data_IF_379064620576
#
_entry.id   IF_379064620576
#
_cell.length_a   1.000
_cell.length_b   1.000
_cell.length_c   1.000
_cell.angle_alpha   90.00
_cell.angle_beta   90.00
_cell.angle_gamma   90.00
#
_symmetry.space_group_name_H-M   'P 1'
#
loop_
_entity.id
_entity.type
_entity.pdbx_description
1 polymer ?
#
# COMPACT_ATOMS: atom_id res chain seq x y z
N UNK A 1 -5.28 -21.44 15.44
CA UNK A 1 -6.37 -21.28 15.74
C UNK A 1 -6.95 -20.49 16.83
N UNK A 2 -5.98 -20.51 17.57
CA UNK A 2 -6.44 -19.26 18.70
C UNK A 2 -7.11 -17.78 18.58
N UNK A 3 -6.95 -17.25 17.67
CA UNK A 3 -7.03 -15.97 17.27
C UNK A 3 -8.32 -16.19 16.70
N UNK A 4 -8.72 -17.18 15.69
CA UNK A 4 -9.91 -17.23 14.99
C UNK A 4 -11.05 -17.41 16.10
N UNK A 5 -10.65 -18.06 17.10
CA UNK A 5 -11.70 -18.93 18.30
C UNK A 5 -12.06 -17.71 18.95
N UNK A 6 -10.91 -16.48 19.05
CA UNK A 6 -11.01 -15.44 20.24
C UNK A 6 -12.16 -14.29 19.39
N UNK A 7 -11.75 -14.31 17.88
CA UNK A 7 -13.01 -13.64 17.30
C UNK A 7 -14.46 -13.89 17.31
N UNK A 8 -14.19 -14.95 17.18
CA UNK A 8 -15.64 -16.02 16.81
C UNK A 8 -16.71 -15.83 18.18
N UNK A 9 -15.91 -15.91 19.34
CA UNK A 9 -16.16 -15.70 20.88
C UNK A 9 -16.77 -14.49 20.58
N UNK A 10 -15.89 -13.28 20.76
CA UNK A 10 -16.31 -11.74 20.55
C UNK A 10 -17.48 -11.31 20.18
N UNK A 11 -17.99 -12.23 18.53
CA UNK A 11 -18.86 -11.94 17.67
C UNK A 11 -20.06 -12.95 17.70
N UNK A 12 -20.18 -13.93 19.18
CA UNK A 12 -21.62 -14.51 19.44
C UNK A 12 -22.48 -13.12 20.60
N UNK A 13 -22.25 -12.66 20.95
CA UNK A 13 -22.56 -11.64 21.87
C UNK A 13 -23.57 -10.56 20.40
N UNK A 14 -23.00 -10.54 19.52
CA UNK A 14 -23.43 -9.33 18.51
C UNK A 14 -23.32 -8.03 19.10
N UNK A 15 -21.95 -7.69 19.28
CA UNK A 15 -22.05 -6.21 20.23
C UNK A 15 -21.74 -5.06 19.08
N UNK A 16 -22.18 -4.13 19.29
CA UNK A 16 -22.66 -2.76 18.48
C UNK A 16 -21.29 -2.39 18.42
N UNK A 17 -19.76 -2.58 19.05
CA UNK A 17 -18.97 -1.60 19.20
C UNK A 17 -17.78 -3.11 19.19
N UNK A 18 -16.51 -3.47 18.64
CA UNK A 18 -16.20 -4.73 18.81
C UNK A 18 -14.38 -3.82 18.29
N UNK A 19 -13.40 -4.52 19.69
CA UNK A 19 -12.32 -4.02 19.80
C UNK A 19 -11.26 -5.07 18.77
N UNK A 20 -10.47 -4.81 18.35
CA UNK A 20 -9.60 -6.05 17.90
C UNK A 20 -7.88 -5.62 17.60
N UNK A 21 -7.27 -6.04 18.73
CA UNK A 21 -5.71 -6.08 18.48
C UNK A 21 -4.93 -6.84 18.05
N UNK A 22 -4.18 -6.51 17.01
CA UNK A 22 -3.80 -7.78 15.95
C UNK A 22 -4.09 -8.10 15.53
N UNK A 23 -5.52 -8.29 14.88
CA UNK A 23 -6.37 -9.65 15.14
C UNK A 23 -5.93 -10.94 14.00
N UNK A 24 -4.53 -10.24 13.55
CA UNK A 24 -4.30 -11.21 11.81
C UNK A 24 -2.83 -11.46 12.21
N UNK A 25 -2.28 -11.04 13.24
CA UNK A 25 -0.67 -11.29 13.72
C UNK A 25 -0.50 -12.78 13.72
N UNK A 26 0.36 -13.37 13.09
CA UNK A 26 0.23 -14.52 13.27
C UNK A 26 -0.59 -15.70 12.35
N UNK A 27 -0.98 -15.41 11.67
CA UNK A 27 -2.15 -15.76 10.89
C UNK A 27 -1.22 -16.45 9.69
N UNK A 28 -1.64 -17.42 8.71
CA UNK A 28 -0.87 -17.36 7.16
C UNK A 28 -2.05 -16.33 6.59
N UNK A 29 -1.39 -16.08 4.91
CA UNK A 29 -2.16 -15.28 4.21
C UNK A 29 -3.62 -15.55 3.88
N UNK A 30 -3.92 -17.04 3.86
CA UNK A 30 -5.37 -17.61 3.37
C UNK A 30 -6.26 -17.46 4.77
N UNK A 31 -5.78 -17.39 5.79
CA UNK A 31 -6.25 -16.97 7.04
C UNK A 31 -6.49 -16.15 7.35
N UNK A 32 -5.44 -14.95 7.20
CA UNK A 32 -5.83 -13.22 7.01
C UNK A 32 -6.91 -12.89 6.24
N UNK A 33 -6.97 -13.48 5.27
CA UNK A 33 -8.03 -13.01 4.08
C UNK A 33 -9.55 -13.22 4.51
N UNK A 34 -9.33 -15.21 5.29
CA UNK A 34 -10.95 -15.17 6.04
C UNK A 34 -11.10 -14.25 7.48
N UNK A 35 -10.20 -14.03 8.00
CA UNK A 35 -10.59 -12.92 8.74
C UNK A 35 -11.01 -11.80 8.84
N UNK A 36 -10.44 -10.85 7.15
CA UNK A 36 -11.04 -9.98 6.99
C UNK A 36 -12.01 -9.71 5.83
N UNK A 37 -12.62 -10.45 5.76
CA UNK A 37 -14.29 -11.01 4.85
C UNK A 37 -14.94 -10.69 6.20
N UNK A 38 -14.54 -11.41 7.29
CA UNK A 38 -15.26 -11.68 8.75
C UNK A 38 -15.67 -10.54 8.99
N UNK A 39 -14.46 -9.45 9.14
CA UNK A 39 -14.29 -7.82 9.74
C UNK A 39 -15.33 -7.17 9.02
N UNK A 40 -15.47 -7.84 7.76
CA UNK A 40 -16.06 -6.68 6.44
C UNK A 40 -17.38 -7.25 6.96
N UNK A 41 -17.59 -8.27 6.68
CA UNK A 41 -19.28 -8.36 6.88
C UNK A 41 -19.80 -8.29 8.14
N UNK A 42 -18.98 -7.36 9.24
CA UNK A 42 -19.40 -7.62 10.37
C UNK A 42 -19.91 -6.00 10.55
N UNK A 43 -18.82 -5.16 10.20
CA UNK A 43 -19.05 -3.62 9.52
C UNK A 43 -20.20 -3.43 8.53
N UNK A 44 -20.42 -4.13 7.79
CA UNK A 44 -21.46 -4.09 6.76
C UNK A 44 -22.75 -4.67 7.64
N UNK A 45 -22.42 -4.99 8.33
CA UNK A 45 -24.14 -5.46 9.34
C UNK A 45 -24.10 -4.46 10.22
N UNK A 46 -23.42 -3.44 10.66
CA UNK A 46 -23.36 -1.93 11.38
C UNK A 46 -23.07 -2.06 12.66
N UNK A 47 -21.89 -3.44 12.76
CA UNK A 47 -21.11 -3.32 13.95
C UNK A 47 -19.84 -1.93 13.55
N UNK A 48 -19.43 -1.89 14.67
CA UNK A 48 -18.01 -0.46 14.29
C UNK A 48 -17.09 -1.30 15.02
N UNK A 49 -15.86 -1.25 13.96
CA UNK A 49 -15.02 -1.65 14.74
C UNK A 49 -13.74 -0.84 15.06
N UNK A 50 -13.49 -0.99 15.85
CA UNK A 50 -11.69 -0.46 16.21
C UNK A 50 -11.00 -1.64 16.21
N UNK A 51 -9.82 -1.23 15.09
CA UNK A 51 -8.86 -2.10 15.05
C UNK A 51 -7.17 -1.82 15.24
N UNK A 52 -6.56 -2.30 15.62
CA UNK A 52 -5.05 -2.09 16.43
C UNK A 52 -4.68 -2.93 14.75
N UNK A 53 -3.32 -2.47 14.01
CA UNK A 53 -2.77 -3.03 13.42
C UNK A 53 -1.22 -2.49 13.35
N UNK A 54 -0.55 -3.98 12.96
CA UNK A 54 1.15 -3.21 11.99
C UNK A 54 0.93 -3.10 10.47
N UNK A 55 0.04 -3.96 10.37
CA UNK A 55 -0.26 -4.27 8.58
C UNK A 55 -0.99 -3.64 8.20
N UNK A 56 -0.36 -2.45 7.29
CA UNK A 56 -0.49 -1.58 6.33
C UNK A 56 -1.65 -1.37 5.43
N UNK A 57 -1.18 -2.75 4.73
CA UNK A 57 -2.68 -3.67 3.99
C UNK A 57 -3.73 -3.76 4.74
N UNK A 58 -3.67 -4.22 6.02
CA UNK A 58 -4.89 -4.82 7.04
C UNK A 58 -5.75 -3.16 6.87
N UNK A 59 -5.08 -2.05 7.31
CA UNK A 59 -5.48 -0.95 7.48
C UNK A 59 -5.98 -0.51 6.07
N UNK A 60 -5.51 -0.51 4.63
CA UNK A 60 -6.19 -0.19 3.77
C UNK A 60 -7.23 -0.39 3.20
N UNK A 61 -7.26 -2.02 3.68
CA UNK A 61 -8.69 -2.86 3.33
C UNK A 61 -9.97 -2.15 4.12
N UNK A 62 -9.49 -2.47 5.42
CA UNK A 62 -10.52 -2.73 6.33
C UNK A 62 -11.01 -1.09 6.93
N UNK A 63 -10.04 -0.11 7.27
CA UNK A 63 -10.47 1.14 7.59
C UNK A 63 -11.05 2.15 7.17
N UNK A 64 -12.21 2.46 7.46
CA UNK A 64 -12.95 3.74 6.94
C UNK A 64 -12.22 4.85 7.01
N UNK A 65 -11.51 4.93 8.59
CA UNK A 65 -10.16 6.10 8.97
C UNK A 65 -9.26 5.23 9.77
N UNK A 66 -8.10 5.97 9.45
CA UNK A 66 -6.79 5.52 9.63
C UNK A 66 -6.26 6.40 10.77
N UNK A 67 -6.07 6.33 11.82
CA UNK A 67 -4.94 7.07 13.05
C UNK A 67 -3.71 6.37 12.73
N UNK A 68 -2.61 7.35 12.37
CA UNK A 68 -1.25 6.51 12.21
C UNK A 68 -0.56 7.08 13.70
N UNK A 69 -0.03 6.30 14.57
CA UNK A 69 0.63 6.36 15.71
C UNK A 69 2.22 6.28 15.55
N UNK A 70 3.16 7.08 16.34
CA UNK A 70 4.48 6.87 16.32
C UNK A 70 4.67 7.42 17.38
N UNK A 71 5.70 6.68 18.12
CA UNK A 71 6.17 6.89 20.15
C UNK A 71 5.27 7.63 20.63
N UNK A 72 3.86 6.98 20.44
CA UNK A 72 2.95 7.38 21.42
C UNK A 72 1.79 8.90 20.93
N UNK A 73 2.51 9.32 20.09
CA UNK A 73 1.82 10.47 19.28
C UNK A 73 1.25 10.14 17.94
N UNK A 74 -0.21 10.70 17.76
CA UNK A 74 -0.92 10.77 16.61
C UNK A 74 -0.40 11.89 15.74
N UNK A 75 0.50 11.28 14.04
CA UNK A 75 1.29 11.71 13.38
C UNK A 75 0.65 11.81 12.41
N UNK A 76 -0.73 11.02 12.14
CA UNK A 76 -1.53 11.66 10.63
C UNK A 76 -2.99 10.52 11.03
N UNK A 77 -3.94 11.35 10.60
CA UNK A 77 -5.36 10.71 10.55
C UNK A 77 -6.08 11.19 9.30
N UNK A 78 -7.07 10.17 8.53
CA UNK A 78 -7.63 10.64 7.12
C UNK A 78 -7.95 9.12 6.96
N UNK A 79 -8.69 8.81 5.87
CA UNK A 79 -9.15 7.99 4.75
C UNK A 79 -7.74 7.39 4.39
N UNK A 80 -7.44 6.31 3.83
CA UNK A 80 -6.27 5.59 2.95
C UNK A 80 -6.23 6.40 2.00
N UNK A 81 -7.03 7.24 1.47
CA UNK A 81 -6.48 8.00 0.20
C UNK A 81 -6.32 9.11 0.42
N UNK A 82 -7.12 9.78 2.11
CA UNK A 82 -6.50 10.97 2.15
C UNK A 82 -4.65 11.04 2.66
N UNK A 83 -4.37 10.19 2.95
CA UNK A 83 -3.07 9.38 3.91
C UNK A 83 -2.33 9.68 2.51
N UNK A 84 -2.53 8.64 1.05
CA UNK A 84 -1.84 8.50 0.45
C UNK A 84 -1.76 9.44 0.03
N UNK A 85 -3.02 10.43 -0.59
CA UNK A 85 -2.74 11.61 -1.61
C UNK A 85 -1.56 12.60 -0.65
N UNK A 86 -1.30 12.94 0.58
CA UNK A 86 -0.19 13.32 1.42
C UNK A 86 1.05 13.29 0.76
N UNK A 87 1.20 12.21 0.48
CA UNK A 87 2.83 11.51 -0.14
C UNK A 87 3.16 11.84 -1.52
N UNK A 88 2.02 12.23 -2.00
CA UNK A 88 2.31 11.96 -3.82
C UNK A 88 0.92 11.52 -3.79
N UNK A 89 0.97 11.90 -5.44
CA UNK A 89 -0.27 11.47 -6.33
C UNK A 89 0.10 10.52 -6.91
N UNK A 90 -0.50 9.97 -7.98
CA UNK A 90 -0.18 8.89 -8.81
C UNK A 90 1.00 8.87 -9.46
N UNK A 91 2.05 8.00 -9.55
CA UNK A 91 3.16 8.07 -10.16
C UNK A 91 3.03 7.26 -11.33
N UNK A 92 3.46 7.49 -12.83
CA UNK A 92 3.75 6.98 -13.53
C UNK A 92 5.26 6.24 -13.49
N UNK A 93 4.94 5.08 -13.29
CA UNK A 93 6.35 3.80 -13.59
C UNK A 93 6.64 3.06 -15.08
N UNK A 94 7.81 3.49 -15.82
CA UNK A 94 8.25 2.80 -16.69
C UNK A 94 9.31 2.42 -16.50
N UNK A 95 9.66 0.84 -16.52
CA UNK A 95 10.60 -0.13 -16.68
C UNK A 95 10.77 -0.05 -18.23
N UNK A 96 12.45 0.25 -18.56
CA UNK A 96 13.32 0.59 -19.66
C UNK A 96 14.03 -0.57 -20.19
N UNK A 97 13.74 -1.13 -21.12
CA UNK A 97 14.59 -2.54 -21.77
C UNK A 97 16.21 -1.77 -21.34
N UNK A 98 16.38 -1.09 -21.70
CA UNK A 98 17.85 -0.35 -21.79
C UNK A 98 18.22 1.03 -20.99
N UNK A 99 18.95 0.99 -20.36
CA UNK A 99 19.47 2.14 -18.56
C UNK A 99 20.15 3.39 -19.43
N UNK A 100 20.55 3.17 -20.72
CA UNK A 100 21.14 4.40 -21.93
C UNK A 100 20.04 5.11 -22.24
N UNK A 101 18.78 4.95 -22.25
CA UNK A 101 17.75 5.46 -22.60
C UNK A 101 16.79 6.54 -21.02
N UNK A 102 17.18 6.32 -19.98
CA UNK A 102 16.88 7.26 -19.22
C UNK A 102 16.29 8.57 -19.06
N UNK A 103 17.88 9.09 -19.55
CA UNK A 103 17.87 10.72 -19.84
C UNK A 103 16.39 11.11 -20.84
N UNK A 104 16.33 10.15 -21.95
CA UNK A 104 15.42 9.97 -22.68
C UNK A 104 14.55 10.18 -22.58
N UNK A 105 13.98 8.65 -22.15
CA UNK A 105 12.57 8.58 -21.43
C UNK A 105 12.41 9.91 -20.55
N UNK A 106 13.15 10.05 -19.49
CA UNK A 106 12.65 11.69 -18.24
C UNK A 106 12.23 12.63 -19.07
N UNK A 107 12.96 13.22 -20.67
CA UNK A 107 12.84 14.04 -21.20
C UNK A 107 11.25 13.79 -21.99
N UNK A 108 10.86 12.88 -22.61
CA UNK A 108 9.73 12.73 -23.36
C UNK A 108 8.67 12.69 -22.43
N UNK A 109 8.53 12.18 -20.98
CA UNK A 109 7.44 12.30 -20.17
C UNK A 109 7.49 13.40 -18.91
N UNK A 110 8.72 14.62 -18.80
CA UNK A 110 8.83 15.67 -18.40
C UNK A 110 7.38 16.40 -18.02
N UNK A 111 7.06 16.93 -19.49
CA UNK A 111 5.58 17.73 -19.37
C UNK A 111 4.47 16.97 -19.08
N UNK A 112 4.58 15.67 -18.59
CA UNK A 112 3.30 15.23 -17.85
C UNK A 112 3.19 14.79 -16.32
N UNK A 113 4.34 15.20 -15.79
CA UNK A 113 4.83 15.18 -15.01
C UNK A 113 4.73 16.74 -13.96
N UNK A 114 4.35 16.71 -12.65
CA UNK A 114 4.25 18.20 -11.79
C UNK A 114 5.46 17.78 -11.16
N UNK A 115 6.10 17.10 -10.92
CA UNK A 115 7.97 17.01 -10.27
C UNK A 115 8.60 16.54 -11.49
N UNK A 116 10.22 16.85 -11.66
CA UNK A 116 11.19 16.29 -12.44
C UNK A 116 11.00 14.85 -12.03
N UNK A 117 11.08 13.85 -13.57
CA UNK A 117 10.64 12.34 -12.82
C UNK A 117 11.91 12.15 -12.39
N UNK A 118 12.19 10.52 -11.89
CA UNK A 118 13.17 10.48 -10.82
C UNK A 118 13.89 9.11 -11.51
N UNK A 119 14.65 8.69 -12.16
CA UNK A 119 15.11 7.51 -12.23
C UNK A 119 16.22 6.30 -11.37
N UNK A 120 15.96 5.37 -11.02
CA UNK A 120 16.42 4.71 -10.04
C UNK A 120 16.02 3.17 -10.80
N UNK A 121 17.37 2.21 -11.06
CA UNK A 121 18.12 1.66 -12.40
C UNK A 121 17.49 1.69 -13.40
N UNK A 122 16.38 1.18 -14.17
CA UNK A 122 15.85 0.99 -15.36
C UNK A 122 14.48 1.34 -15.41
N UNK A 123 14.32 1.99 -13.84
CA UNK A 123 12.78 2.64 -13.90
C UNK A 123 12.35 4.10 -13.40
N UNK A 124 11.88 4.78 -14.52
CA UNK A 124 11.51 6.20 -14.57
C UNK A 124 10.24 6.03 -13.58
N UNK A 125 10.54 7.22 -13.14
CA UNK A 125 9.18 7.79 -12.36
C UNK A 125 8.69 8.74 -12.43
N UNK A 126 7.82 9.20 -12.57
CA UNK A 126 7.39 10.31 -12.87
C UNK A 126 5.83 10.71 -12.29
N UNK A 127 6.05 11.60 -10.98
CA UNK A 127 4.70 12.00 -10.57
C UNK A 127 3.72 12.09 -11.65
N UNK A 128 2.49 11.92 -11.53
CA UNK A 128 1.27 12.86 -12.38
C UNK A 128 0.06 12.38 -11.74
N UNK A 129 -0.53 13.74 -12.20
CA UNK A 129 -2.06 13.79 -11.53
C UNK A 129 -2.88 12.94 -12.45
N UNK A 130 -4.34 12.07 -11.82
CA UNK A 130 -4.71 11.16 -11.88
C UNK A 130 -5.44 11.80 -13.33
N UNK A 131 -5.32 10.91 -14.66
CA UNK A 131 -6.26 12.11 -16.07
C UNK A 131 -6.38 10.35 -16.90
N UNK A 132 -7.87 10.30 -17.40
CA UNK A 132 -7.67 9.18 -18.23
C UNK A 132 -6.57 9.35 -19.41
N UNK A 133 -5.87 8.04 -20.06
CA UNK A 133 -5.31 8.62 -20.99
C UNK A 133 -3.68 8.51 -20.55
N UNK A 134 -3.30 8.99 -19.57
CA UNK A 134 -1.83 8.53 -18.92
C UNK A 134 -1.37 8.21 -19.99
N UNK A 135 -1.19 6.90 -19.59
CA UNK A 135 -0.81 5.60 -19.85
C UNK A 135 -0.14 5.62 -21.65
N UNK A 136 -1.79 5.95 -22.04
CA UNK A 136 -1.28 5.96 -23.64
C UNK A 136 -0.73 6.88 -24.27
N UNK A 137 -0.81 8.30 -23.76
CA UNK A 137 0.08 9.35 -23.77
C UNK A 137 1.24 9.14 -23.57
N UNK A 138 1.91 8.17 -22.90
CA UNK A 138 3.28 8.37 -22.20
C UNK A 138 3.91 7.15 -22.84
N UNK A 139 3.38 6.22 -23.69
CA UNK A 139 3.30 5.26 -24.44
C UNK A 139 4.14 6.06 -25.87
N UNK A 140 3.39 6.77 -26.11
CA UNK A 140 3.43 7.56 -27.42
C UNK A 140 4.62 8.31 -27.82
N UNK A 141 4.85 9.36 -26.54
CA UNK A 141 5.80 9.99 -25.81
C UNK A 141 7.18 9.78 -26.14
N UNK A 142 7.29 8.19 -25.75
CA UNK A 142 8.59 7.48 -25.32
C UNK A 142 8.61 6.57 -26.96
N UNK A 143 7.20 6.32 -27.23
CA UNK A 143 7.82 5.46 -28.59
C UNK A 143 8.13 6.99 -29.51
N UNK A 144 8.11 8.04 -29.64
CA UNK A 144 8.29 8.99 -30.41
C UNK A 144 9.82 9.27 -29.83
N UNK A 145 10.09 9.24 -28.68
CA UNK A 145 11.66 9.51 -28.50
C UNK A 145 12.25 8.34 -28.97
N UNK A 146 12.17 7.08 -29.58
CA UNK A 146 12.52 5.97 -29.57
C UNK A 146 13.40 5.34 -28.23
N UNK A 147 12.66 4.74 -27.28
CA UNK A 147 12.53 4.86 -25.75
C UNK A 147 12.35 3.05 -26.04
N UNK A 148 12.72 2.24 -25.45
CA UNK A 148 12.60 1.05 -25.77
C UNK A 148 11.63 0.91 -23.73
N UNK A 149 10.65 0.41 -24.11
CA UNK A 149 9.50 0.04 -22.88
C UNK A 149 9.01 -1.19 -22.56
N UNK A 150 10.13 -2.52 -21.32
CA UNK A 150 9.80 -3.27 -20.71
C UNK A 150 8.09 -3.51 -19.76
N UNK A 151 8.14 -2.23 -19.64
CA UNK A 151 6.80 -2.43 -18.67
C UNK A 151 6.18 -0.57 -18.56
N UNK A 152 4.95 -0.81 -18.32
CA UNK A 152 4.82 0.81 -18.04
C UNK A 152 3.35 0.46 -17.29
N UNK A 153 3.65 1.05 -15.76
CA UNK A 153 2.49 0.88 -14.94
C UNK A 153 2.36 2.59 -14.17
N UNK A 154 0.85 2.44 -14.09
CA UNK A 154 0.17 3.73 -13.25
C UNK A 154 0.40 3.42 -11.42
N UNK A 155 0.87 3.79 -10.54
CA UNK A 155 1.03 3.45 -9.26
C UNK A 155 0.37 4.46 -8.38
N UNK A 156 -0.53 4.42 -7.71
CA UNK A 156 -0.87 5.05 -6.36
C UNK A 156 0.50 4.47 -4.86
N UNK A 157 0.62 5.69 -4.52
CA UNK A 157 1.16 5.16 -3.33
C UNK A 157 0.61 4.28 -2.47
N UNK A 158 1.29 3.98 -1.75
CA UNK A 158 0.84 2.37 -0.86
C UNK A 158 0.79 3.28 1.01
N UNK A 159 0.05 2.90 1.72
CA UNK A 159 0.56 2.96 3.20
C UNK A 159 1.93 2.77 3.50
N UNK A 160 2.04 1.91 3.11
CA UNK A 160 3.77 2.16 3.52
C UNK A 160 4.47 2.86 2.98
N UNK A 161 4.44 3.64 1.63
CA UNK A 161 5.09 4.61 1.67
C UNK A 161 4.72 5.95 2.49
N UNK A 162 3.13 6.04 2.82
CA UNK A 162 2.78 7.35 3.86
C UNK A 162 3.99 7.00 5.05
N UNK A 163 3.32 5.79 5.61
CA UNK A 163 4.38 5.02 6.32
C UNK A 163 5.78 6.19 6.37
N UNK A 164 6.45 5.26 6.17
CA UNK A 164 8.33 5.67 5.70
C UNK A 164 7.86 7.20 5.38
N UNK A 165 7.42 7.98 4.84
CA UNK A 165 7.22 9.45 4.46
C UNK A 165 7.42 10.28 5.73
N UNK A 166 6.23 9.71 7.03
CA UNK A 166 5.45 10.44 8.00
C UNK A 166 6.78 9.88 8.82
N UNK A 167 7.66 8.86 9.36
CA UNK A 167 8.22 8.72 10.24
C UNK A 167 9.27 8.23 9.77
N UNK A 168 10.13 8.42 8.73
CA UNK A 168 11.55 8.17 8.08
C UNK A 168 11.92 7.26 8.07
N UNK A 169 11.09 6.14 8.30
CA UNK A 169 11.67 4.48 8.79
C UNK A 169 10.03 3.40 8.28
N UNK A 170 10.77 2.47 7.59
CA UNK A 170 9.60 1.45 7.27
C UNK A 170 8.79 0.81 8.55
N UNK A 171 7.44 0.17 7.81
CA UNK A 171 6.88 -0.07 9.14
C UNK A 171 7.69 -1.53 9.85
N UNK A 172 7.54 -2.17 10.82
CA UNK A 172 8.74 -3.58 11.36
C UNK A 172 7.66 -4.58 10.76
N UNK A 173 8.47 -5.29 9.54
CA UNK A 173 8.06 -6.28 9.12
C UNK A 173 8.72 -7.48 9.98
N UNK A 174 7.69 -8.18 10.49
CA UNK A 174 8.32 -9.52 11.61
C UNK A 174 8.99 -10.46 10.58
N UNK A 175 10.03 -10.57 11.43
CA UNK A 175 11.57 -11.66 10.77
C UNK A 175 10.35 -12.77 10.31
N UNK A 176 10.54 -13.56 9.02
CA UNK A 176 9.83 -14.52 8.33
C UNK A 176 10.40 -15.66 9.19
N UNK A 177 9.38 -16.33 10.17
CA UNK A 177 9.62 -17.81 10.83
C UNK A 177 10.43 -18.26 10.16
N UNK A 178 11.52 -18.05 10.77
CA UNK A 178 12.84 -19.38 9.45
C UNK A 178 12.87 -20.73 10.47
N UNK A 179 12.27 -21.68 9.97
CA UNK A 179 11.48 -23.33 9.92
C UNK A 179 13.31 -23.69 10.64
N UNK A 180 13.21 -23.86 12.21
CA UNK A 180 14.37 -24.58 12.82
C UNK A 180 14.37 -26.06 12.21
N UNK A 181 15.65 -26.22 11.59
CA UNK A 181 15.88 -27.37 11.06
C UNK A 181 16.53 -28.29 12.43
N UNK A 182 15.65 -29.10 12.91
CA UNK A 182 15.72 -30.32 13.67
C UNK A 182 16.23 -30.92 13.43
N UNK A 183 17.75 -31.05 13.51
CA UNK A 183 18.50 -32.10 13.58
C UNK A 183 18.57 -33.44 14.20
N UNK A 184 18.27 -34.54 13.12
CA UNK A 184 18.08 -35.95 14.06
C UNK A 184 19.59 -36.17 15.01
#
# INVERSE_FOLDING_TARGET
MRRRLDLAAALVARPPVLFLDEPTTGLDPRSRLGMWETIEARTAAGTTVLLTTQYLDEADRLADRIVVVDHGNVIAEGTADELKDRVGGERLEVHLEDDSDAERAISAIAEMSDERPTVDDYTVRAPVRHRSGVIADAVRRLDDAGVGIEDIALRRPTLDDVFIALTGHAAEEEPADTPEVVGA
#
